data_IF_924268511429
#
_entry.id   IF_924268511429
#
_cell.length_a   1.000
_cell.length_b   1.000
_cell.length_c   1.000
_cell.angle_alpha   90.00
_cell.angle_beta   90.00
_cell.angle_gamma   90.00
#
_symmetry.space_group_name_H-M   'P 1'
#
loop_
_entity.id
_entity.type
_entity.pdbx_description
1 polymer ?
#
# COMPACT_ATOMS: atom_id res chain seq x y z
N UNK A 1 -14.82 -45.44 22.34
CA UNK A 1 -14.75 -43.81 22.60
C UNK A 1 -13.42 -43.32 21.99
N UNK A 2 -12.64 -44.36 21.43
CA UNK A 2 -11.52 -44.08 20.55
C UNK A 2 -11.67 -43.86 19.24
N UNK A 3 -12.87 -44.45 18.41
CA UNK A 3 -12.59 -44.64 17.18
C UNK A 3 -13.57 -43.54 16.95
N UNK A 4 -14.36 -43.04 17.26
CA UNK A 4 -15.30 -41.27 16.85
C UNK A 4 -14.11 -40.52 17.29
N UNK A 5 -13.45 -40.18 17.60
CA UNK A 5 -12.63 -39.37 17.42
C UNK A 5 -11.52 -39.09 16.66
N UNK A 6 -11.10 -40.19 16.18
CA UNK A 6 -10.44 -40.02 15.14
C UNK A 6 -11.31 -39.87 13.56
N UNK A 7 -11.78 -40.77 13.82
CA UNK A 7 -13.26 -40.36 12.32
C UNK A 7 -13.74 -39.18 12.68
N UNK A 8 -14.00 -38.49 13.75
CA UNK A 8 -14.50 -36.72 13.69
C UNK A 8 -13.33 -35.98 12.99
N UNK A 9 -12.03 -36.06 13.40
CA UNK A 9 -10.80 -35.64 13.21
C UNK A 9 -10.10 -35.74 11.70
N UNK A 10 -10.89 -37.02 11.07
CA UNK A 10 -10.34 -37.57 9.60
C UNK A 10 -11.27 -36.64 8.49
N UNK A 11 -12.85 -36.66 9.11
CA UNK A 11 -13.47 -35.90 8.19
C UNK A 11 -13.31 -34.43 8.22
N UNK A 12 -13.50 -33.76 9.51
CA UNK A 12 -12.90 -32.27 9.43
C UNK A 12 -11.56 -32.03 8.58
N UNK A 13 -10.24 -32.65 8.90
CA UNK A 13 -9.26 -32.39 8.25
C UNK A 13 -9.33 -33.13 6.86
N UNK A 14 -10.03 -33.99 6.24
CA UNK A 14 -10.51 -33.97 4.44
C UNK A 14 -11.62 -32.71 3.89
N UNK A 15 -12.29 -32.77 4.93
CA UNK A 15 -13.23 -31.31 4.72
C UNK A 15 -12.70 -30.41 4.54
N UNK A 16 -11.19 -29.76 5.02
CA UNK A 16 -10.58 -28.66 5.37
C UNK A 16 -10.20 -28.75 4.12
N UNK A 17 -9.31 -29.99 3.53
CA UNK A 17 -8.08 -30.54 2.29
C UNK A 17 -8.80 -30.05 1.18
N UNK A 18 -10.36 -31.12 1.25
CA UNK A 18 -11.31 -30.44 0.18
C UNK A 18 -11.81 -28.81 -0.23
N UNK A 19 -12.02 -28.61 0.83
CA UNK A 19 -12.15 -26.99 0.73
C UNK A 19 -10.88 -26.14 0.09
N UNK A 20 -9.66 -26.38 0.57
CA UNK A 20 -8.55 -25.73 -0.18
C UNK A 20 -8.67 -26.59 -1.63
N UNK A 21 -8.59 -27.28 -1.81
CA UNK A 21 -8.38 -27.69 -2.97
C UNK A 21 -9.78 -26.99 -4.24
N UNK A 22 -10.78 -26.71 -3.93
CA UNK A 22 -11.68 -26.48 -4.66
C UNK A 22 -11.72 -24.77 -4.78
N UNK A 23 -10.93 -24.32 -3.47
CA UNK A 23 -10.28 -22.78 -3.49
C UNK A 23 -9.40 -22.39 -4.30
N UNK A 24 -8.63 -23.39 -4.44
CA UNK A 24 -7.28 -23.16 -5.74
C UNK A 24 -7.71 -23.66 -7.29
N UNK A 25 -8.62 -24.51 -7.35
CA UNK A 25 -9.27 -25.19 -8.56
C UNK A 25 -10.46 -23.67 -8.94
N UNK A 26 -11.02 -23.09 -8.06
CA UNK A 26 -11.72 -21.64 -8.68
C UNK A 26 -10.99 -20.73 -8.67
N UNK A 27 -9.53 -20.14 -8.68
CA UNK A 27 -8.73 -19.24 -8.54
C UNK A 27 -8.00 -19.21 -9.59
N UNK A 28 -7.48 -20.82 -9.75
CA UNK A 28 -6.61 -21.14 -11.17
C UNK A 28 -7.36 -20.66 -11.99
N UNK A 29 -9.07 -20.99 -12.05
CA UNK A 29 -10.21 -20.91 -13.60
C UNK A 29 -10.01 -18.94 -13.79
N UNK A 30 -9.99 -18.69 -12.38
CA UNK A 30 -10.33 -17.25 -12.74
C UNK A 30 -8.85 -16.80 -13.49
N UNK A 31 -7.58 -17.27 -12.88
CA UNK A 31 -6.54 -16.58 -13.43
C UNK A 31 -6.43 -17.09 -14.81
N UNK A 32 -6.56 -18.11 -15.58
CA UNK A 32 -6.84 -18.84 -17.02
C UNK A 32 -8.36 -18.28 -17.65
N UNK A 33 -9.18 -17.80 -17.29
CA UNK A 33 -9.72 -16.41 -17.93
C UNK A 33 -9.04 -15.55 -18.00
N UNK A 34 -8.29 -14.67 -16.71
CA UNK A 34 -8.19 -12.87 -16.91
C UNK A 34 -6.65 -13.56 -17.80
N UNK A 35 -6.34 -14.16 -17.96
CA UNK A 35 -4.99 -14.74 -18.74
C UNK A 35 -5.28 -14.88 -20.53
N UNK A 36 -6.07 -15.65 -20.49
CA UNK A 36 -6.34 -15.84 -22.06
C UNK A 36 -6.97 -14.73 -22.58
N UNK A 37 -7.67 -13.66 -21.80
CA UNK A 37 -8.03 -12.11 -22.46
C UNK A 37 -6.29 -11.78 -23.16
N UNK A 38 -5.94 -11.17 -24.23
CA UNK A 38 -4.80 -10.33 -24.78
C UNK A 38 -4.92 -8.85 -23.82
N UNK A 39 -5.81 -8.28 -23.62
CA UNK A 39 -5.74 -6.80 -23.49
C UNK A 39 -5.86 -6.56 -21.80
N UNK A 40 -5.90 -7.94 -21.23
CA UNK A 40 -5.31 -8.27 -19.78
C UNK A 40 -4.53 -8.05 -19.71
N UNK A 41 -3.60 -9.34 -20.56
CA UNK A 41 -2.00 -9.60 -20.24
C UNK A 41 -1.53 -8.05 -20.23
N UNK A 42 -1.57 -7.16 -21.98
CA UNK A 42 -0.88 -6.24 -21.97
C UNK A 42 -1.18 -5.32 -20.73
N UNK A 43 -2.46 -4.54 -20.02
CA UNK A 43 -2.61 -3.87 -19.07
C UNK A 43 -1.71 -4.05 -17.67
N UNK A 44 -1.64 -5.78 -17.50
CA UNK A 44 -1.08 -5.87 -16.51
C UNK A 44 0.31 -5.95 -16.29
N UNK A 45 0.84 -6.05 -18.02
CA UNK A 45 2.75 -5.96 -18.17
C UNK A 45 2.57 -4.74 -18.49
N UNK A 46 1.73 -3.70 -18.89
CA UNK A 46 1.81 -1.85 -18.56
C UNK A 46 1.80 -1.37 -17.57
N UNK A 47 1.34 -2.51 -16.35
CA UNK A 47 1.32 -1.65 -14.80
C UNK A 47 2.03 -2.18 -14.40
N UNK A 48 3.05 -2.98 -14.82
CA UNK A 48 4.44 -3.65 -13.78
C UNK A 48 5.51 -2.70 -14.19
N UNK A 49 5.47 -2.76 -15.81
CA UNK A 49 6.38 -1.55 -16.09
C UNK A 49 6.17 -0.45 -15.42
N UNK A 50 5.12 0.26 -15.41
CA UNK A 50 4.76 1.20 -15.21
C UNK A 50 5.14 1.26 -13.31
N UNK A 51 4.57 0.33 -12.67
CA UNK A 51 5.01 0.72 -11.63
C UNK A 51 6.80 0.10 -11.28
N UNK A 52 7.61 -0.32 -12.46
CA UNK A 52 9.34 -0.77 -12.14
C UNK A 52 9.62 0.91 -12.21
N UNK A 53 9.15 1.79 -13.47
CA UNK A 53 9.78 3.22 -13.42
C UNK A 53 9.46 4.35 -12.76
N UNK A 54 7.98 3.80 -12.10
CA UNK A 54 7.88 4.93 -10.85
C UNK A 54 8.96 4.42 -9.53
N UNK A 55 9.22 2.97 -9.64
CA UNK A 55 10.44 3.31 -8.13
C UNK A 55 11.88 3.75 -8.55
N UNK A 56 11.68 3.53 -9.92
CA UNK A 56 13.72 4.16 -10.10
C UNK A 56 13.02 5.85 -10.05
N UNK A 57 12.15 6.37 -10.67
CA UNK A 57 11.76 7.51 -10.06
C UNK A 57 12.17 7.76 -8.75
N UNK A 58 10.99 7.32 -7.74
CA UNK A 58 10.87 7.48 -6.31
C UNK A 58 12.24 7.59 -6.05
N UNK A 59 13.01 6.29 -6.16
CA UNK A 59 14.77 6.14 -5.56
C UNK A 59 15.32 7.34 -5.87
N UNK A 60 15.44 7.92 -7.24
CA UNK A 60 16.25 8.92 -7.63
C UNK A 60 15.90 10.05 -6.90
N UNK A 61 14.29 10.67 -7.04
CA UNK A 61 14.07 11.42 -6.10
C UNK A 61 14.28 11.38 -4.29
N UNK A 62 14.28 10.43 -3.94
CA UNK A 62 14.29 10.04 -2.83
C UNK A 62 16.12 10.64 -2.35
N UNK A 63 17.33 10.02 -3.05
CA UNK A 63 18.57 10.50 -3.30
C UNK A 63 18.75 11.76 -3.28
N UNK A 64 18.06 12.68 -4.46
CA UNK A 64 18.05 13.88 -4.44
C UNK A 64 17.63 14.59 -2.94
N UNK A 65 16.82 14.94 -2.61
CA UNK A 65 16.18 14.98 -1.43
C UNK A 65 17.08 14.89 -0.24
N UNK A 66 17.61 13.74 -0.46
CA UNK A 66 18.36 13.78 1.15
C UNK A 66 19.85 14.28 0.75
N UNK A 67 20.52 14.26 -0.72
CA UNK A 67 21.68 15.01 -0.87
C UNK A 67 21.52 16.60 -0.55
N UNK A 68 20.32 17.18 -1.14
CA UNK A 68 19.91 18.42 -1.56
C UNK A 68 18.89 19.18 -0.09
N UNK A 69 19.03 18.49 1.34
CA UNK A 69 18.51 18.46 2.25
C UNK A 69 18.38 19.96 2.97
N UNK A 70 17.30 20.68 3.01
CA UNK A 70 17.54 22.13 4.04
C UNK A 70 17.18 21.90 5.22
N UNK A 71 17.03 22.89 5.79
CA UNK A 71 16.76 22.87 6.92
C UNK A 71 15.50 22.42 7.50
N UNK A 72 15.16 22.03 8.98
CA UNK A 72 14.46 21.68 9.45
C UNK A 72 13.15 22.57 9.49
N UNK A 73 11.54 22.74 9.63
CA UNK A 73 10.44 23.38 10.35
C UNK A 73 9.78 23.02 11.25
N UNK A 74 9.36 24.22 11.64
CA UNK A 74 8.54 24.17 13.42
C UNK A 74 7.67 23.04 12.78
N UNK A 75 7.00 22.47 13.25
CA UNK A 75 5.41 21.91 13.56
C UNK A 75 4.88 21.45 14.55
N UNK A 76 3.44 22.32 14.63
CA UNK A 76 2.41 22.25 15.69
C UNK A 76 2.92 21.04 16.76
N UNK A 77 1.99 19.74 15.64
CA UNK A 77 1.56 18.64 16.39
C UNK A 77 3.01 18.23 17.10
N UNK A 78 4.28 18.17 15.78
CA UNK A 78 5.22 17.47 16.19
C UNK A 78 6.28 18.22 17.85
N UNK A 79 5.84 19.70 17.90
CA UNK A 79 6.40 20.23 18.83
C UNK A 79 5.53 19.89 20.55
N UNK A 80 4.65 19.70 20.03
CA UNK A 80 3.65 19.52 21.55
C UNK A 80 3.24 18.26 21.79
N UNK A 81 3.52 16.77 21.08
CA UNK A 81 3.49 15.66 21.40
C UNK A 81 5.01 15.05 21.99
N UNK A 82 4.75 13.80 22.50
CA UNK A 82 6.04 12.90 23.15
C UNK A 82 6.45 12.26 22.00
N UNK A 83 7.57 12.19 21.80
CA UNK A 83 8.47 11.51 20.66
C UNK A 83 8.41 9.96 21.39
N UNK A 84 7.85 8.51 20.60
CA UNK A 84 7.99 7.36 21.05
C UNK A 84 8.27 6.75 19.85
N UNK A 85 9.29 5.75 20.49
CA UNK A 85 9.94 4.82 19.19
C UNK A 85 8.80 3.64 18.99
N UNK A 86 8.31 3.97 17.87
CA UNK A 86 7.90 3.00 17.08
C UNK A 86 8.25 3.06 15.35
N UNK A 87 9.66 2.36 15.72
CA UNK A 87 10.58 2.26 14.18
C UNK A 87 10.20 0.96 14.29
N UNK A 88 9.91 -0.23 14.65
CA UNK A 88 9.30 -1.51 14.47
C UNK A 88 8.16 -1.54 13.65
N UNK A 89 7.15 -0.98 14.24
CA UNK A 89 5.16 -0.40 13.59
C UNK A 89 6.19 0.12 12.08
N UNK A 90 6.64 1.14 12.29
CA UNK A 90 6.50 1.79 11.18
C UNK A 90 7.22 0.85 9.91
N UNK A 91 8.29 0.25 10.00
CA UNK A 91 8.93 -0.46 9.11
C UNK A 91 8.25 -1.84 8.69
N UNK A 92 8.25 -2.77 10.05
CA UNK A 92 7.59 -4.13 9.91
C UNK A 92 5.95 -4.31 9.71
N UNK A 93 5.54 -3.11 10.45
CA UNK A 93 3.89 -3.18 10.27
C UNK A 93 3.51 -2.82 8.95
N UNK A 94 4.07 -1.65 8.27
CA UNK A 94 4.14 -1.20 7.11
C UNK A 94 4.43 -2.22 6.11
N UNK A 95 5.69 -2.80 6.03
CA UNK A 95 5.84 -4.01 5.19
C UNK A 95 5.00 -5.67 5.53
N UNK A 96 3.96 -5.73 6.91
CA UNK A 96 3.55 -6.84 6.81
C UNK A 96 2.07 -5.94 6.15
N UNK A 97 1.64 -4.82 5.98
CA UNK A 97 0.08 -4.13 4.92
C UNK A 97 0.71 -4.14 3.67
N UNK A 98 1.47 -3.85 3.66
CA UNK A 98 1.79 -3.80 1.85
C UNK A 98 1.87 -5.22 1.20
N UNK A 99 2.38 -6.89 2.12
CA UNK A 99 1.94 -7.98 2.19
C UNK A 99 0.48 -8.41 2.03
N UNK A 100 -0.07 -7.61 3.02
CA UNK A 100 -1.56 -8.21 3.01
C UNK A 100 -1.85 -7.58 1.42
N UNK A 101 -1.65 -6.32 1.38
CA UNK A 101 -2.20 -5.89 -0.30
C UNK A 101 -1.93 -6.72 -0.95
N UNK A 102 -0.69 -7.52 -1.24
CA UNK A 102 -0.32 -8.11 -2.28
C UNK A 102 -0.81 -9.68 -2.38
N UNK A 103 -1.22 -10.24 -0.99
CA UNK A 103 -1.85 -11.19 -0.71
C UNK A 103 -3.54 -11.48 -1.33
N UNK A 104 -4.10 -10.19 -0.93
CA UNK A 104 -5.28 -9.63 -1.16
C UNK A 104 -5.57 -9.66 -2.92
N UNK A 105 -4.59 -9.44 -3.26
CA UNK A 105 -4.54 -9.18 -4.76
C UNK A 105 -4.34 -10.17 -5.47
N UNK A 106 -3.52 -11.37 -4.79
CA UNK A 106 -3.68 -13.02 -5.51
C UNK A 106 -5.14 -13.45 -5.78
N UNK A 107 -5.87 -13.34 -4.43
CA UNK A 107 -7.31 -13.59 -4.87
C UNK A 107 -7.65 -13.20 -5.69
N UNK A 108 -8.07 -12.19 -6.19
CA UNK A 108 -8.75 -10.99 -7.08
C UNK A 108 -7.87 -10.28 -8.50
N UNK A 109 -7.35 -11.78 -9.69
CA UNK A 109 -6.46 -11.38 -10.51
C UNK A 109 -7.36 -10.28 -11.35
N UNK A 110 -9.00 -9.94 -11.66
CA UNK A 110 -9.11 -8.72 -12.10
C UNK A 110 -9.20 -7.51 -11.69
N UNK A 111 -8.42 -6.57 -10.89
CA UNK A 111 -8.00 -5.51 -9.90
C UNK A 111 -6.43 -5.51 -9.84
N UNK A 112 -5.85 -6.56 -10.48
CA UNK A 112 -4.40 -6.02 -10.30
C UNK A 112 -3.47 -5.04 -11.19
N UNK A 113 -4.12 -4.51 -12.46
CA UNK A 113 -3.51 -3.88 -13.27
C UNK A 113 -4.23 -2.34 -13.03
N UNK A 114 -5.54 -2.39 -12.46
CA UNK A 114 -5.44 -0.63 -11.66
C UNK A 114 -5.21 -0.69 -11.01
N UNK A 115 -5.15 -1.95 -9.38
CA UNK A 115 -4.37 -1.56 -8.18
C UNK A 115 -2.50 -1.33 -8.52
N UNK A 116 -2.18 -2.20 -9.51
CA UNK A 116 -0.36 -1.16 -10.08
C UNK A 116 -0.56 -0.13 -10.25
N UNK A 117 -1.40 0.15 -11.34
CA UNK A 117 -1.04 1.59 -11.91
C UNK A 117 -1.61 2.44 -11.15
N UNK A 118 -2.25 2.09 -10.07
CA UNK A 118 -2.44 3.37 -8.80
C UNK A 118 -1.52 3.47 -8.22
N UNK A 119 -0.95 2.25 -7.67
CA UNK A 119 0.30 2.48 -6.84
C UNK A 119 1.36 3.37 -7.17
N UNK A 120 1.80 2.85 -9.00
CA UNK A 120 2.41 3.17 -9.41
C UNK A 120 2.20 4.85 -9.79
N UNK A 121 1.57 5.33 -10.33
CA UNK A 121 0.89 7.10 -10.39
C UNK A 121 0.66 7.60 -8.60
N UNK A 122 0.63 7.19 -7.65
CA UNK A 122 0.63 6.97 -6.63
C UNK A 122 2.50 7.42 -6.44
N UNK A 123 2.67 7.21 -6.42
CA UNK A 123 4.45 7.05 -6.44
C UNK A 123 5.29 8.04 -7.14
N UNK A 124 4.67 7.99 -8.30
CA UNK A 124 5.41 9.67 -9.15
C UNK A 124 4.81 10.36 -8.73
N UNK A 125 3.96 10.68 -8.64
CA UNK A 125 3.31 11.80 -7.73
C UNK A 125 4.22 12.27 -6.52
N UNK A 126 4.17 11.45 -5.49
CA UNK A 126 4.85 11.68 -4.25
C UNK A 126 6.68 11.90 -4.59
N UNK A 127 6.89 11.33 -5.99
CA UNK A 127 8.56 11.59 -6.09
C UNK A 127 8.70 13.01 -6.67
N UNK A 128 7.58 13.56 -7.28
CA UNK A 128 7.52 14.74 -7.90
C UNK A 128 7.54 15.82 -6.36
N UNK A 129 6.66 15.64 -5.72
CA UNK A 129 6.56 15.90 -4.38
C UNK A 129 7.65 15.99 -3.22
N UNK A 130 8.41 15.11 -3.15
CA UNK A 130 9.30 14.82 -2.59
C UNK A 130 10.53 15.81 -3.14
N UNK A 131 10.92 15.68 -4.59
CA UNK A 131 11.69 16.44 -5.12
C UNK A 131 11.96 18.14 -4.84
N UNK A 132 10.17 18.55 -4.94
CA UNK A 132 10.09 19.42 -4.79
C UNK A 132 9.96 20.36 -3.00
N UNK A 133 10.45 19.38 -2.21
CA UNK A 133 9.92 19.79 -0.88
C UNK A 133 11.25 18.98 0.36
N UNK A 134 12.27 19.31 -0.38
CA UNK A 134 13.68 18.39 0.36
C UNK A 134 13.87 19.08 1.56
N UNK A 135 13.08 18.99 2.58
CA UNK A 135 13.04 19.77 4.35
C UNK A 135 13.62 18.57 4.78
N UNK A 136 14.60 19.29 5.61
CA UNK A 136 14.99 17.75 6.93
C UNK A 136 14.23 17.67 7.80
N UNK A 137 14.37 16.12 8.04
CA UNK A 137 13.75 15.46 9.17
C UNK A 137 13.66 16.25 10.56
N UNK A 138 12.48 16.31 11.06
CA UNK A 138 12.30 17.36 12.55
C UNK A 138 13.15 17.04 13.64
N UNK A 139 13.78 17.74 14.05
CA UNK A 139 15.05 17.70 15.18
C UNK A 139 14.97 16.14 16.17
N UNK A 140 13.71 16.02 16.82
CA UNK A 140 13.90 15.18 17.38
C UNK A 140 13.09 13.82 17.05
N UNK A 141 13.08 13.41 15.54
CA UNK A 141 12.95 12.07 14.90
C UNK A 141 13.67 11.36 15.05
N UNK A 142 12.82 9.98 15.64
CA UNK A 142 13.70 8.39 15.88
C UNK A 142 14.33 8.35 14.21
N UNK A 143 15.68 7.98 15.08
CA UNK A 143 16.79 7.53 14.00
C UNK A 143 15.98 6.17 13.62
N UNK A 144 16.11 5.85 12.20
CA UNK A 144 16.00 4.30 11.68
C UNK A 144 17.24 3.63 11.71
N UNK A 145 17.42 2.96 12.01
CA UNK A 145 18.82 1.95 12.05
C UNK A 145 19.27 1.28 10.54
N UNK A 146 20.71 2.01 9.92
CA UNK A 146 20.92 1.92 8.95
C UNK A 146 21.18 0.53 8.34
N UNK A 147 21.34 -0.31 9.65
CA UNK A 147 21.35 -1.79 8.91
C UNK A 147 19.74 -2.43 8.46
N UNK A 148 19.20 -2.00 8.82
CA UNK A 148 18.05 -2.55 7.47
C UNK A 148 17.96 -2.37 6.54
N UNK A 149 17.67 -3.61 5.95
CA UNK A 149 17.45 -3.97 4.37
C UNK A 149 16.74 -2.79 3.26
N UNK A 150 15.79 -2.38 4.61
CA UNK A 150 14.74 -1.58 3.87
C UNK A 150 15.17 -0.15 3.73
N UNK A 151 16.00 0.53 4.18
CA UNK A 151 16.52 1.54 3.45
C UNK A 151 16.84 2.11 2.19
N UNK A 152 17.13 1.23 1.69
CA UNK A 152 17.50 1.66 0.30
C UNK A 152 15.84 1.98 -0.43
N UNK A 153 14.82 2.06 0.22
CA UNK A 153 13.33 2.22 -0.27
C UNK A 153 12.60 3.38 0.47
N UNK A 154 13.76 3.76 1.54
CA UNK A 154 13.05 4.87 2.61
C UNK A 154 14.17 5.39 3.51
N UNK A 155 14.50 6.87 2.09
CA UNK A 155 15.36 7.22 2.62
C UNK A 155 15.04 8.65 3.70
N UNK A 156 15.85 9.37 4.28
CA UNK A 156 15.35 10.11 5.43
C UNK A 156 15.18 11.70 4.13
N UNK A 157 14.70 11.63 3.05
CA UNK A 157 14.58 12.91 2.72
C UNK A 157 13.39 12.91 1.95
N UNK A 158 12.77 11.69 1.59
CA UNK A 158 11.55 11.28 1.48
C UNK A 158 9.86 11.81 2.23
N UNK A 159 10.04 12.69 2.91
CA UNK A 159 9.10 13.09 3.10
C UNK A 159 7.33 13.49 3.00
N UNK A 160 7.33 14.02 2.01
CA UNK A 160 6.30 14.72 1.87
C UNK A 160 5.76 14.27 0.54
N UNK A 161 4.53 13.66 0.30
CA UNK A 161 3.79 13.53 1.70
C UNK A 161 3.45 12.24 1.82
N UNK A 162 2.90 11.47 3.48
CA UNK A 162 3.48 10.47 3.93
C UNK A 162 2.63 9.04 2.69
N UNK A 163 3.33 8.01 2.69
CA UNK A 163 3.25 7.05 1.77
C UNK A 163 2.54 6.35 2.87
N UNK A 164 2.91 6.24 4.27
CA UNK A 164 2.18 5.45 5.03
C UNK A 164 0.84 5.59 5.11
N UNK A 165 0.42 6.76 5.49
CA UNK A 165 -1.08 7.37 5.40
C UNK A 165 -1.44 6.77 4.49
N UNK A 166 -0.74 7.48 3.05
CA UNK A 166 -1.31 7.67 1.40
C UNK A 166 -1.67 6.32 1.23
N UNK A 167 -1.36 5.17 1.77
CA UNK A 167 -1.33 3.69 0.74
C UNK A 167 -2.38 3.43 1.22
N UNK A 168 -2.52 3.34 2.54
CA UNK A 168 -3.93 2.91 2.89
C UNK A 168 -4.85 3.15 2.59
N UNK A 169 -5.10 4.78 2.48
CA UNK A 169 -5.99 5.72 2.27
C UNK A 169 -6.58 5.38 0.78
N UNK A 170 -5.58 4.97 -0.47
CA UNK A 170 -5.75 4.40 -1.55
C UNK A 170 -6.82 3.57 -1.41
N UNK A 171 -6.63 2.37 -0.46
CA UNK A 171 -6.63 1.19 -0.42
C UNK A 171 -8.15 1.05 -0.26
N UNK A 172 -8.12 2.28 0.50
CA UNK A 172 -9.70 1.95 1.57
C UNK A 172 -10.88 3.11 0.20
N UNK A 173 -10.36 3.97 -0.69
CA UNK A 173 -11.04 4.48 -1.37
C UNK A 173 -10.96 3.25 -3.27
N UNK A 174 -10.54 2.66 -3.06
CA UNK A 174 -10.30 1.46 -4.40
C UNK A 174 -11.20 0.66 -4.08
N UNK A 175 -10.75 -0.42 -2.73
CA UNK A 175 -12.12 -1.35 -1.79
C UNK A 175 -13.47 -0.66 -1.25
N UNK A 176 -13.93 0.55 -1.76
CA UNK A 176 -15.03 1.42 -1.46
C UNK A 176 -16.19 0.25 -1.29
N UNK A 177 -16.51 -0.70 -2.11
CA UNK A 177 -17.74 -1.20 -2.37
C UNK A 177 -17.99 -1.81 -0.72
N UNK A 178 -16.57 -2.66 -0.76
CA UNK A 178 -16.85 -3.52 0.70
C UNK A 178 -16.80 -3.08 1.64
N UNK A 179 -17.50 -2.67 2.64
CA UNK A 179 -17.83 -2.24 3.84
C UNK A 179 -16.61 -2.73 5.01
N UNK A 180 -16.11 -4.24 5.17
CA UNK A 180 -15.43 -4.97 5.70
C UNK A 180 -13.44 -4.00 5.48
N UNK A 181 -13.41 -4.21 4.18
CA UNK A 181 -11.90 -4.05 3.82
C UNK A 181 -11.92 -2.48 3.34
N UNK A 182 -12.48 -1.56 3.06
CA UNK A 182 -13.15 -0.27 3.35
C UNK A 182 -12.65 0.20 4.58
N UNK A 183 -13.10 0.01 5.78
CA UNK A 183 -13.20 0.39 7.18
C UNK A 183 -11.88 -0.34 7.89
N UNK A 184 -11.53 -1.59 6.90
CA UNK A 184 -9.78 -1.55 7.60
C UNK A 184 -8.91 -1.36 7.35
N UNK A 185 -9.08 -0.65 5.72
CA UNK A 185 -8.33 0.01 5.39
C UNK A 185 -7.95 1.59 5.63
N UNK A 186 -8.97 2.53 5.93
CA UNK A 186 -9.15 3.49 6.31
C UNK A 186 -8.78 3.58 8.38
N UNK A 187 -9.34 2.39 9.12
CA UNK A 187 -8.36 2.56 10.08
C UNK A 187 -6.20 2.28 10.05
N UNK A 188 -6.31 1.21 9.44
CA UNK A 188 -4.76 1.47 8.64
C UNK A 188 -4.32 2.25 8.44
N UNK A 189 -4.72 3.74 7.77
CA UNK A 189 -4.66 4.84 7.37
C UNK A 189 -4.69 5.64 8.68
N UNK A 190 -5.78 5.86 9.37
CA UNK A 190 -5.55 6.64 10.60
C UNK A 190 -4.26 5.69 11.57
N UNK A 191 -4.50 4.86 11.83
CA UNK A 191 -2.86 4.06 12.65
C UNK A 191 -1.74 4.48 12.26
N UNK A 192 -1.35 4.52 11.03
CA UNK A 192 -0.38 4.61 10.12
C UNK A 192 0.11 6.10 10.46
N UNK A 193 -0.63 6.92 10.04
CA UNK A 193 -0.91 8.64 10.49
C UNK A 193 -0.16 8.50 11.69
N UNK A 194 -0.80 7.88 13.11
CA UNK A 194 -0.63 7.93 14.37
C UNK A 194 0.94 7.96 14.79
N UNK A 195 1.23 6.65 13.72
CA UNK A 195 2.63 6.16 14.39
C UNK A 195 3.26 7.05 13.59
N UNK A 196 3.59 7.49 12.45
CA UNK A 196 4.50 8.14 12.32
C UNK A 196 4.73 9.53 12.47
N UNK A 197 3.40 10.29 13.09
CA UNK A 197 3.54 11.51 14.03
C UNK A 197 4.15 11.45 15.35
N UNK A 198 4.06 9.94 16.10
CA UNK A 198 4.68 9.83 17.25
C UNK A 198 6.08 9.18 16.99
N UNK A 199 6.57 9.19 15.93
CA UNK A 199 7.26 8.43 15.94
C UNK A 199 8.80 9.86 15.47
N UNK A 200 7.68 10.92 14.79
CA UNK A 200 8.61 12.27 14.41
C UNK A 200 9.27 11.87 12.79
N UNK A 201 8.67 10.92 12.17
CA UNK A 201 9.34 10.34 11.04
C UNK A 201 8.79 11.64 9.61
N UNK A 202 7.33 12.22 10.07
CA UNK A 202 6.39 12.82 9.03
C UNK A 202 6.36 13.69 9.63
N UNK A 203 6.58 14.84 8.98
CA UNK A 203 5.61 16.32 9.32
C UNK A 203 4.42 16.26 9.57
N UNK A 204 3.30 16.93 10.35
CA UNK A 204 2.01 17.32 10.37
C UNK A 204 1.23 17.11 9.04
N UNK A 205 2.02 18.30 8.07
CA UNK A 205 1.72 18.81 6.90
C UNK A 205 1.47 17.65 6.01
N UNK A 206 3.15 16.51 5.96
CA UNK A 206 2.95 15.62 5.16
C UNK A 206 1.86 14.05 5.38
N UNK A 207 0.98 14.68 6.39
CA UNK A 207 -0.32 13.61 6.87
C UNK A 207 -1.56 13.86 6.53
N UNK A 208 -1.81 15.35 6.72
CA UNK A 208 -2.97 15.64 6.23
C UNK A 208 -2.88 16.19 4.89
N UNK A 209 -1.94 16.81 4.20
CA UNK A 209 -2.07 16.48 2.49
C UNK A 209 -1.75 15.31 2.30
N UNK A 210 -1.53 13.97 2.83
CA UNK A 210 -1.69 12.37 2.17
C UNK A 210 -2.97 12.16 1.50
N UNK A 211 -3.97 12.71 2.74
CA UNK A 211 -5.78 12.65 2.27
C UNK A 211 -5.74 13.13 1.16
N UNK A 212 -5.76 14.46 1.10
CA UNK A 212 -6.23 15.76 -0.09
C UNK A 212 -5.65 14.73 -1.40
N UNK A 213 -4.18 14.65 -1.53
CA UNK A 213 -3.51 14.45 -2.79
C UNK A 213 -3.70 12.72 -3.07
N UNK A 214 -3.97 12.12 -2.14
CA UNK A 214 -4.02 10.56 -2.74
C UNK A 214 -5.42 10.41 -3.10
N UNK A 215 -6.41 11.40 -2.44
CA UNK A 215 -8.05 10.97 -2.80
C UNK A 215 -8.06 11.98 -4.50
N UNK A 216 -6.99 13.11 -4.76
CA UNK A 216 -7.13 13.79 -6.01
C UNK A 216 -6.23 12.44 -6.86
N UNK A 217 -5.05 11.60 -6.80
CA UNK A 217 -4.55 10.31 -7.36
C UNK A 217 -5.93 9.89 -7.65
N UNK A 218 -6.64 8.84 -6.81
CA UNK A 218 -8.02 8.39 -6.94
C UNK A 218 -8.26 8.52 -8.19
N UNK A 219 -9.07 9.65 -7.71
CA UNK A 219 -9.83 10.43 -9.12
C UNK A 219 -8.83 10.26 -10.57
N UNK A 220 -7.81 10.61 -10.81
CA UNK A 220 -7.26 10.62 -11.77
C UNK A 220 -7.07 9.58 -12.13
N UNK A 221 -6.69 8.05 -11.34
CA UNK A 221 -6.44 7.00 -11.90
C UNK A 221 -8.28 6.64 -12.33
N UNK A 222 -9.40 6.84 -11.59
CA UNK A 222 -10.73 6.16 -12.23
C UNK A 222 -11.00 7.08 -13.68
N UNK A 223 -10.22 7.90 -13.93
CA UNK A 223 -10.45 8.23 -15.12
C UNK A 223 -9.41 8.30 -16.31
N UNK A 224 -7.73 7.57 -15.85
CA UNK A 224 -6.80 7.37 -16.80
C UNK A 224 -7.23 6.09 -16.84
N UNK A 225 -7.40 5.55 -16.15
CA UNK A 225 -7.49 3.87 -16.51
C UNK A 225 -8.59 3.34 -16.20
N UNK A 226 -9.77 4.36 -16.78
CA UNK A 226 -11.46 3.94 -17.25
C UNK A 226 -11.28 2.02 -17.13
N UNK A 227 -10.85 1.87 -18.30
CA UNK A 227 -11.06 0.22 -18.45
C UNK A 227 -11.12 -0.69 -17.57
N UNK A 228 -9.74 -0.78 -16.69
CA UNK A 228 -9.21 -1.33 -15.79
C UNK A 228 -9.99 -1.14 -14.71
N UNK A 229 -10.40 0.49 -14.11
CA UNK A 229 -11.32 0.39 -13.27
C UNK A 229 -12.80 0.02 -13.43
N UNK A 230 -13.50 -0.02 -14.61
CA UNK A 230 -14.90 -0.48 -15.09
C UNK A 230 -14.82 -2.30 -14.76
N UNK A 231 -13.93 -2.78 -15.70
CA UNK A 231 -13.44 -4.15 -14.98
C UNK A 231 -13.28 -4.74 -13.38
N UNK A 232 -12.76 -3.93 -12.41
CA UNK A 232 -12.89 -4.01 -11.57
C UNK A 232 -14.23 -3.84 -11.05
N UNK A 233 -15.07 -2.55 -10.76
CA UNK A 233 -16.01 -2.71 -10.34
C UNK A 233 -17.38 -3.55 -10.60
N UNK A 234 -16.96 -4.29 -11.86
CA UNK A 234 -17.77 -5.21 -12.18
C UNK A 234 -18.02 -6.54 -11.70
N UNK A 235 -16.67 -6.80 -11.46
CA UNK A 235 -16.25 -7.84 -10.75
C UNK A 235 -16.67 -7.60 -8.67
N UNK A 236 -16.49 -6.85 -8.68
CA UNK A 236 -16.76 -6.15 -7.04
C UNK A 236 -18.50 -6.49 -6.97
N UNK A 237 -19.07 -6.53 -7.72
CA UNK A 237 -20.36 -5.76 -7.68
C UNK A 237 -21.25 -7.49 -7.71
N UNK A 238 -20.45 -8.23 -8.51
CA UNK A 238 -20.55 -9.87 -8.89
C UNK A 238 -20.37 -10.62 -7.70
N UNK A 239 -19.66 -10.33 -6.90
CA UNK A 239 -18.83 -11.35 -5.86
C UNK A 239 -19.39 -11.14 -4.67
#
# INVERSE_FOLDING_TARGET
MLCLFFWINFYDITKTVISKTEIIKKLFKKYKYFFSNHEFRISLFVAIAFLLVSLIINYYASVYASYSQSNSVTDIILSNIPVIDLSFLFIYGFVAFVCFIGFLALFRPGILPFLIKSIALFTIIRSIFISLTHIANFPSHIQIDPLSFIRNFSFGGDLFFSAHTGIPFLMALIFWHSRTLRTFFLASSVFFAAVVLLAHLHYSIDVFAAYFITYSIFVICTKLFKKEHKLFIDNEITN
#
